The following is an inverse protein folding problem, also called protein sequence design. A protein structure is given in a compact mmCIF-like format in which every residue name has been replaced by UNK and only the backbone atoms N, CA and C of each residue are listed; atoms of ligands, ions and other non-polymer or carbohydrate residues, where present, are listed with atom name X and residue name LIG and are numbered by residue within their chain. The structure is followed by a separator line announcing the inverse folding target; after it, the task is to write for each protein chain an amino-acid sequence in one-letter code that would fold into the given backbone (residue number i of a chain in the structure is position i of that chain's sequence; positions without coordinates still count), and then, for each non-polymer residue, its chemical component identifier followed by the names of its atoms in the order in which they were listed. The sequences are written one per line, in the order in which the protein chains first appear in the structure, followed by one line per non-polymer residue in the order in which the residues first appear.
data_IF_382830483343
#
_entry.id   IF_382830483343
#
_cell.length_a   1.000
_cell.length_b   1.000
_cell.length_c   1.000
_cell.angle_alpha   90.00
_cell.angle_beta   90.00
_cell.angle_gamma   90.00
#
_symmetry.space_group_name_H-M   'P 1'
#
loop_
_entity.id
_entity.type
_entity.pdbx_description
1 polymer ?
#
# COMPACT_ATOMS: atom_id res chain seq x y z
N UNK A 1 -1.87 -9.03 -15.61
CA UNK A 1 -2.55 -8.04 -14.41
C UNK A 1 -3.02 -7.04 -15.52
N UNK A 2 -4.09 -6.01 -14.98
CA UNK A 2 -4.51 -5.04 -15.59
C UNK A 2 -3.77 -4.00 -15.10
N UNK A 3 -3.55 -2.93 -16.04
CA UNK A 3 -3.15 -1.51 -15.44
C UNK A 3 -4.14 -0.43 -16.37
N UNK A 4 -3.82 0.70 -16.03
CA UNK A 4 -3.87 1.83 -16.48
C UNK A 4 -3.57 3.44 -16.11
N UNK A 5 -3.08 4.09 -16.01
CA UNK A 5 -2.96 5.64 -15.92
C UNK A 5 -3.59 6.71 -16.57
N UNK A 6 -3.99 8.16 -15.74
CA UNK A 6 -4.11 9.09 -16.50
C UNK A 6 -4.02 10.08 -15.59
N UNK A 7 -5.19 11.04 -15.97
CA UNK A 7 -5.13 11.83 -14.95
C UNK A 7 -6.44 12.53 -14.51
N UNK A 8 -6.88 12.68 -12.80
CA UNK A 8 -8.00 12.61 -12.22
C UNK A 8 -7.62 14.30 -12.11
N UNK A 9 -9.21 14.96 -12.11
CA UNK A 9 -9.45 16.37 -12.14
C UNK A 9 -9.57 17.02 -10.30
N UNK A 10 -9.54 16.03 -9.96
CA UNK A 10 -9.44 16.05 -8.20
C UNK A 10 -9.34 15.18 -7.72
N UNK A 11 -9.22 14.98 -6.07
CA UNK A 11 -9.65 13.54 -5.36
C UNK A 11 -10.55 12.60 -5.12
N UNK A 12 -11.60 13.32 -5.57
CA UNK A 12 -12.76 12.67 -5.49
C UNK A 12 -13.04 12.20 -7.06
N UNK A 13 -12.52 12.66 -8.36
CA UNK A 13 -12.33 11.82 -9.45
C UNK A 13 -11.33 10.57 -9.52
N UNK A 14 -10.55 11.07 -8.82
CA UNK A 14 -9.37 10.13 -8.49
C UNK A 14 -9.88 8.87 -8.01
N UNK A 15 -10.70 8.56 -6.38
CA UNK A 15 -11.24 8.21 -6.21
C UNK A 15 -12.38 7.03 -6.69
N UNK A 16 -13.17 7.87 -7.46
CA UNK A 16 -13.99 7.05 -8.49
C UNK A 16 -13.62 6.56 -9.57
N UNK A 17 -12.64 6.91 -9.99
CA UNK A 17 -11.47 6.42 -11.21
C UNK A 17 -11.33 5.10 -10.74
N UNK A 18 -10.68 4.74 -9.65
CA UNK A 18 -10.56 3.87 -8.70
C UNK A 18 -11.16 3.03 -8.62
N UNK A 19 -12.40 2.89 -8.26
CA UNK A 19 -13.40 2.30 -8.08
C UNK A 19 -13.54 1.31 -9.30
N UNK A 20 -13.95 2.59 -10.07
CA UNK A 20 -14.47 2.02 -11.68
C UNK A 20 -13.10 0.83 -12.38
N UNK A 21 -12.22 1.38 -12.49
CA UNK A 21 -11.12 0.48 -12.61
C UNK A 21 -11.26 -0.95 -12.07
N UNK A 22 -11.42 -1.04 -10.88
CA UNK A 22 -11.14 -2.29 -9.70
C UNK A 22 -13.02 -3.14 -10.31
N UNK A 23 -13.95 -2.20 -10.70
CA UNK A 23 -15.06 -3.38 -10.78
C UNK A 23 -15.32 -3.52 -12.28
N UNK A 24 -14.90 -3.11 -13.12
CA UNK A 24 -15.05 -3.18 -14.38
C UNK A 24 -14.23 -2.72 -15.40
N UNK A 25 -12.94 -2.70 -15.41
CA UNK A 25 -11.77 -2.69 -15.90
C UNK A 25 -12.25 -3.98 -17.23
N UNK A 26 -11.71 -4.28 -18.51
CA UNK A 26 -11.77 -4.60 -19.28
C UNK A 26 -11.30 -6.22 -19.11
N UNK A 27 -10.27 -6.02 -19.25
CA UNK A 27 -9.05 -7.17 -18.73
C UNK A 27 -9.06 -7.83 -17.52
N UNK A 28 -9.82 -6.88 -16.28
CA UNK A 28 -10.34 -7.83 -15.03
C UNK A 28 -11.77 -8.14 -15.25
N UNK A 29 -12.36 -7.45 -16.06
CA UNK A 29 -13.64 -9.03 -16.39
C UNK A 29 -13.26 -9.86 -16.84
N UNK A 30 -12.56 -9.57 -18.09
CA UNK A 30 -12.24 -11.01 -18.85
C UNK A 30 -11.46 -12.10 -18.37
N UNK A 31 -10.85 -11.53 -17.38
CA UNK A 31 -9.80 -12.44 -16.45
C UNK A 31 -10.50 -13.10 -15.03
N UNK A 32 -11.85 -12.75 -14.95
CA UNK A 32 -12.77 -13.07 -13.76
C UNK A 32 -11.78 -12.52 -12.75
N UNK A 33 -11.10 -11.13 -12.87
CA UNK A 33 -10.40 -10.73 -11.99
C UNK A 33 -11.00 -9.28 -11.38
N UNK A 34 -12.13 -9.12 -12.02
CA UNK A 34 -12.91 -7.80 -11.43
C UNK A 34 -13.31 -8.00 -9.84
N UNK A 35 -13.23 -6.87 -9.07
CA UNK A 35 -13.54 -6.71 -7.78
C UNK A 35 -14.93 -6.65 -7.85
N UNK A 36 -15.75 -6.87 -6.89
CA UNK A 36 -17.06 -6.73 -6.47
C UNK A 36 -17.27 -5.49 -5.41
N UNK A 37 -17.81 -4.65 -5.62
CA UNK A 37 -18.18 -3.56 -4.65
C UNK A 37 -19.86 -3.84 -4.32
N UNK A 38 -19.38 -4.14 -2.50
CA UNK A 38 -20.14 -4.83 -2.07
C UNK A 38 -21.42 -3.43 -1.00
N UNK A 39 -20.60 -2.16 -1.01
CA UNK A 39 -20.68 -1.10 -0.46
C UNK A 39 -20.71 0.14 -1.10
N UNK A 40 -21.84 1.42 -0.78
CA UNK A 40 -20.85 2.43 -1.72
C UNK A 40 -21.87 3.62 -0.36
N UNK A 41 -21.67 4.32 0.19
CA UNK A 41 -21.63 5.24 0.92
C UNK A 41 -20.95 6.60 1.12
N UNK A 42 -22.04 7.34 1.40
CA UNK A 42 -21.38 9.28 1.39
C UNK A 42 -21.45 9.90 3.05
N UNK A 43 -21.72 9.04 4.02
CA UNK A 43 -21.63 9.80 4.75
C UNK A 43 -22.73 10.28 5.62
N UNK A 44 -23.95 10.22 5.64
CA UNK A 44 -24.97 11.09 6.04
C UNK A 44 -24.61 12.26 7.24
N UNK A 45 -23.49 11.41 7.93
CA UNK A 45 -23.17 12.18 9.35
C UNK A 45 -21.72 12.84 9.31
N UNK A 46 -21.17 12.46 8.35
CA UNK A 46 -19.70 13.11 8.05
C UNK A 46 -19.73 13.03 6.36
N UNK A 47 -20.16 14.02 6.01
CA UNK A 47 -20.21 14.48 4.80
C UNK A 47 -18.82 14.92 3.85
N UNK A 48 -17.54 14.87 4.84
CA UNK A 48 -15.92 14.73 4.61
C UNK A 48 -15.90 13.75 3.47
N UNK A 49 -17.01 12.23 3.97
CA UNK A 49 -16.37 10.70 3.66
C UNK A 49 -17.02 10.03 2.35
N UNK A 50 -16.46 9.27 1.62
CA UNK A 50 -17.10 8.42 0.34
C UNK A 50 -16.46 7.19 0.55
N UNK A 51 -16.90 6.30 0.92
CA UNK A 51 -16.69 4.67 1.16
C UNK A 51 -16.91 3.99 -0.16
N UNK A 52 -16.07 3.06 -0.15
CA UNK A 52 -16.59 1.68 -0.83
C UNK A 52 -15.82 0.37 -0.45
N UNK A 53 -16.78 -0.42 -0.37
CA UNK A 53 -16.40 -1.61 0.85
C UNK A 53 -15.99 -2.69 -1.16
N UNK A 54 -15.25 -3.42 -1.01
CA UNK A 54 -14.87 -4.20 -2.03
C UNK A 54 -14.68 -5.59 -2.04
N UNK A 55 -14.62 -6.40 -2.84
CA UNK A 55 -14.53 -7.88 -2.38
C UNK A 55 -13.83 -8.64 -3.57
N UNK A 56 -12.54 -8.62 -3.36
CA UNK A 56 -11.51 -9.45 -4.42
C UNK A 56 -12.32 -10.86 -4.62
N UNK A 57 -11.78 -11.28 -6.02
CA UNK A 57 -12.39 -12.25 -6.10
C UNK A 57 -11.24 -13.79 -6.03
N UNK A 58 -9.89 -13.08 -5.79
CA UNK A 58 -8.65 -14.03 -5.63
C UNK A 58 -8.25 -14.55 -6.57
N UNK A 59 -7.13 -15.91 -6.75
CA UNK A 59 -6.75 -16.40 -7.69
C UNK A 59 -8.32 -17.63 -9.00
N UNK A 60 -9.36 -17.94 -8.13
CA UNK A 60 -9.52 -18.81 -8.38
C UNK A 60 -11.12 -18.66 -8.08
N UNK A 61 -11.79 -17.26 -8.30
CA UNK A 61 -12.97 -16.81 -7.60
C UNK A 61 -13.33 -17.54 -6.80
N UNK A 62 -12.62 -17.81 -5.55
CA UNK A 62 -13.41 -18.87 -4.10
C UNK A 62 -12.99 -17.84 -2.86
N UNK A 63 -11.67 -16.91 -3.58
CA UNK A 63 -11.33 -16.19 -2.03
C UNK A 63 -12.12 -15.08 -1.93
N UNK A 64 -12.01 -14.95 -0.76
CA UNK A 64 -13.00 -13.47 -0.28
C UNK A 64 -12.22 -12.36 0.13
N UNK A 65 -11.44 -11.46 -0.02
CA UNK A 65 -10.91 -10.43 0.23
C UNK A 65 -11.09 -8.88 -0.01
N UNK A 66 -11.51 -8.96 1.57
CA UNK A 66 -12.47 -7.71 1.92
C UNK A 66 -11.38 -6.34 2.09
N UNK A 67 -11.63 -5.60 1.31
CA UNK A 67 -10.88 -4.41 1.42
C UNK A 67 -11.79 -2.94 1.82
N UNK A 68 -11.81 -2.08 2.57
CA UNK A 68 -12.62 -0.79 2.65
C UNK A 68 -11.65 0.44 1.92
N UNK A 69 -12.11 1.19 1.29
CA UNK A 69 -11.55 2.41 0.83
C UNK A 69 -12.07 3.33 0.76
N UNK A 70 -12.32 4.26 1.68
CA UNK A 70 -12.46 5.86 1.89
C UNK A 70 -11.69 6.89 1.17
N UNK A 71 -12.44 7.83 0.40
CA UNK A 71 -12.07 9.21 0.54
C UNK A 71 -12.21 10.14 2.07
N UNK A 72 -11.35 11.01 2.20
CA UNK A 72 -11.34 11.83 3.30
C UNK A 72 -11.44 13.27 2.49
N UNK A 73 -12.08 14.15 2.78
CA UNK A 73 -12.12 15.14 1.78
C UNK A 73 -12.45 16.55 2.96
N UNK A 74 -12.12 17.14 3.16
CA UNK A 74 -11.99 18.22 4.09
C UNK A 74 -11.70 19.66 3.52
N UNK A 75 -12.41 20.47 3.15
CA UNK A 75 -11.97 21.30 1.84
C UNK A 75 -11.51 23.14 3.00
N UNK A 76 -12.09 22.79 4.38
CA UNK A 76 -11.87 23.70 4.91
C UNK A 76 -10.30 23.60 5.87
N UNK A 77 -10.00 22.27 6.17
CA UNK A 77 -8.45 21.67 6.27
C UNK A 77 -7.39 21.58 4.96
N UNK A 78 -7.96 22.26 3.94
CA UNK A 78 -7.22 21.73 2.39
C UNK A 78 -7.13 20.24 2.57
N UNK A 79 -7.53 19.05 3.62
CA UNK A 79 -6.91 17.92 3.95
C UNK A 79 -7.62 16.74 2.83
N UNK A 80 -7.14 15.77 2.26
CA UNK A 80 -7.60 15.22 0.93
C UNK A 80 -6.89 13.89 1.45
N UNK A 81 -7.28 12.91 1.43
CA UNK A 81 -6.41 11.66 1.78
C UNK A 81 -7.80 10.18 1.01
N UNK A 82 -6.79 9.25 0.64
CA UNK A 82 -7.62 7.96 0.12
C UNK A 82 -6.89 6.98 1.53
N UNK A 83 -8.44 6.42 2.78
CA UNK A 83 -7.82 5.96 3.25
C UNK A 83 -8.09 4.35 3.15
N UNK A 84 -7.37 3.68 2.96
CA UNK A 84 -7.31 1.96 3.11
C UNK A 84 -7.29 1.27 3.97
N UNK A 85 -8.30 0.31 4.23
CA UNK A 85 -8.50 -0.70 5.36
C UNK A 85 -8.58 -1.80 5.06
N UNK A 86 -8.59 -3.23 5.49
CA UNK A 86 -8.55 -4.39 5.27
C UNK A 86 -9.07 -4.95 6.12
N UNK A 87 -10.27 -6.29 6.35
CA UNK A 87 -11.03 -7.01 6.81
C UNK A 87 -10.55 -8.46 6.61
N UNK A 88 -11.19 -9.28 7.80
CA UNK A 88 -11.17 -10.54 7.58
C UNK A 88 -12.71 -11.12 6.90
N UNK A 89 -13.59 -10.40 7.34
CA UNK A 89 -14.68 -10.71 6.79
C UNK A 89 -15.43 -9.29 6.34
N UNK A 90 -16.77 -9.27 5.87
CA UNK A 90 -17.47 -8.41 5.69
C UNK A 90 -19.00 -8.84 6.44
N UNK A 91 -19.49 -7.93 6.75
CA UNK A 91 -20.84 -8.16 6.81
C UNK A 91 -21.93 -6.65 6.64
N UNK A 92 -23.00 -7.07 5.70
CA UNK A 92 -23.81 -5.83 5.64
C UNK A 92 -24.83 -5.04 7.10
N UNK A 93 -25.04 -5.64 7.83
CA UNK A 93 -25.78 -5.01 9.34
C UNK A 93 -24.52 -4.27 9.60
N UNK A 94 -22.80 -4.60 9.68
CA UNK A 94 -22.30 -3.50 10.17
C UNK A 94 -22.65 -2.16 9.91
N UNK A 95 -23.31 -0.99 11.08
CA UNK A 95 -23.33 0.03 10.88
C UNK A 95 -22.16 0.81 10.33
N UNK A 96 -21.84 2.09 9.61
CA UNK A 96 -21.31 2.77 8.94
C UNK A 96 -20.74 3.86 9.58
N UNK A 97 -21.17 3.89 10.79
CA UNK A 97 -20.83 5.19 11.89
C UNK A 97 -19.29 4.92 12.26
N UNK A 98 -18.10 4.33 11.61
CA UNK A 98 -16.73 4.15 11.27
C UNK A 98 -16.24 3.58 10.23
N UNK A 99 -15.94 4.02 8.50
CA UNK A 99 -15.73 3.52 7.85
C UNK A 99 -15.44 2.11 7.74
N UNK A 100 -14.67 1.91 8.79
CA UNK A 100 -13.31 0.99 8.92
C UNK A 100 -13.99 0.09 10.21
N UNK A 101 -14.94 -0.38 10.89
CA UNK A 101 -15.58 -1.42 11.59
C UNK A 101 -15.76 -3.31 11.17
N UNK A 102 -15.54 -3.21 9.83
CA UNK A 102 -15.65 -4.41 10.02
C UNK A 102 -15.21 -5.61 10.46
N UNK A 103 -15.62 -6.96 10.36
CA UNK A 103 -14.70 -7.95 11.93
C UNK A 103 -13.72 -8.23 11.05
N UNK A 104 -12.61 -8.31 12.28
CA UNK A 104 -11.57 -8.51 12.03
C UNK A 104 -10.86 -7.23 11.59
N UNK A 105 -11.24 -5.99 11.68
CA UNK A 105 -10.60 -4.94 10.59
C UNK A 105 -9.24 -4.65 11.26
N UNK A 106 -8.69 -4.10 10.20
CA UNK A 106 -7.26 -3.18 11.03
C UNK A 106 -7.39 -2.48 11.98
N UNK A 107 -8.63 -1.44 12.17
CA UNK A 107 -8.86 -0.42 12.97
C UNK A 107 -9.49 -0.72 14.54
N UNK A 108 -10.31 -1.88 14.09
CA UNK A 108 -10.68 -2.00 15.81
C UNK A 108 -11.41 -3.36 15.57
N UNK A 109 -11.08 -3.91 17.16
CA UNK A 109 -11.26 -5.37 17.53
C UNK A 109 -10.50 -6.21 17.97
N UNK A 110 -10.48 -7.38 18.25
CA UNK A 110 -8.95 -8.53 18.93
C UNK A 110 -8.22 -8.70 17.52
N UNK A 111 -6.93 -8.46 17.68
CA UNK A 111 -6.07 -8.59 17.13
C UNK A 111 -5.55 -7.28 16.12
N UNK A 112 -6.64 -5.63 16.37
CA UNK A 112 -6.48 -4.62 15.76
C UNK A 112 -5.22 -3.76 16.06
N UNK A 113 -4.75 -2.98 15.24
CA UNK A 113 -3.83 -2.46 15.19
C UNK A 113 -4.44 -0.84 15.74
N UNK A 114 -5.48 0.10 15.70
CA UNK A 114 -6.35 1.17 15.46
C UNK A 114 -5.27 1.96 14.46
N UNK A 115 -5.49 1.81 13.68
CA UNK A 115 -4.76 2.37 12.36
C UNK A 115 -5.40 2.46 11.25
N UNK A 116 -5.35 3.66 10.56
CA UNK A 116 -5.92 4.06 9.17
C UNK A 116 -5.10 4.17 8.38
N UNK A 117 -3.78 3.40 7.57
CA UNK A 117 -3.19 3.37 6.52
C UNK A 117 -4.08 4.79 5.04
N UNK A 118 -3.47 5.62 5.12
CA UNK A 118 -3.76 6.31 4.02
C UNK A 118 -2.79 7.14 2.94
N UNK A 119 -3.06 7.68 1.81
CA UNK A 119 -2.15 8.02 0.96
C UNK A 119 -3.15 9.92 0.72
N UNK A 120 -2.58 10.64 1.11
CA UNK A 120 -2.79 12.00 0.96
C UNK A 120 -2.49 12.03 -0.24
N UNK A 121 -3.37 12.62 -1.05
CA UNK A 121 -3.70 13.43 -2.09
C UNK A 121 -4.04 14.83 -2.58
N UNK A 122 -4.53 15.62 -3.47
CA UNK A 122 -4.50 17.03 -3.84
C UNK A 122 -5.88 17.04 -3.91
N UNK A 123 -6.19 18.16 -4.07
CA UNK A 123 -7.44 18.84 -4.77
C UNK A 123 -6.97 19.30 -6.00
N UNK A 124 -6.44 18.68 -6.61
CA UNK A 124 -6.24 19.47 -7.81
C UNK A 124 -5.99 18.37 -8.76
N UNK A 125 -5.21 18.80 -10.41
CA UNK A 125 -4.78 17.49 -11.24
C UNK A 125 -3.75 16.33 -10.67
N UNK A 126 -4.26 15.47 -10.82
CA UNK A 126 -3.58 14.39 -10.11
C UNK A 126 -3.62 13.10 -11.46
N UNK A 127 -2.08 12.90 -11.59
CA UNK A 127 -1.82 11.87 -12.54
C UNK A 127 -1.59 10.74 -11.98
N UNK A 128 -2.28 9.45 -12.51
CA UNK A 128 -2.18 8.27 -11.50
C UNK A 128 -1.68 7.24 -12.00
N UNK A 129 -1.68 5.82 -11.65
CA UNK A 129 -1.20 4.67 -12.02
C UNK A 129 -2.41 3.89 -11.23
N UNK A 130 -2.81 2.72 -12.22
CA UNK A 130 -3.68 1.89 -11.10
C UNK A 130 -3.05 0.51 -12.04
N UNK A 131 -3.15 -0.09 -10.63
CA UNK A 131 -2.79 -1.80 -11.43
C UNK A 131 -3.40 -2.91 -10.38
N UNK A 132 -3.68 -3.99 -11.11
CA UNK A 132 -4.82 -5.02 -10.22
C UNK A 132 -4.75 -6.33 -10.84
N UNK A 133 -5.27 -6.93 -10.21
CA UNK A 133 -6.20 -8.62 -10.50
C UNK A 133 -6.87 -8.79 -9.24
N UNK A 134 -7.25 -10.36 -9.50
CA UNK A 134 -8.38 -10.84 -7.97
C UNK A 134 -7.65 -11.04 -7.12
N UNK A 135 -6.28 -10.68 -7.05
CA UNK A 135 -5.67 -10.73 -5.74
C UNK A 135 -5.46 -9.55 -4.86
N UNK A 136 -5.18 -8.38 -5.40
CA UNK A 136 -4.53 -7.36 -5.06
C UNK A 136 -5.08 -6.37 -5.83
N UNK A 137 -4.93 -4.76 -5.79
CA UNK A 137 -4.55 -3.29 -6.21
C UNK A 137 -3.71 -2.78 -5.53
N UNK A 138 -2.59 -2.29 -6.64
CA UNK A 138 -2.09 -0.57 -6.29
C UNK A 138 -2.23 0.39 -6.96
N UNK A 139 -2.39 1.60 -6.73
CA UNK A 139 -2.57 2.76 -6.68
C UNK A 139 -1.51 3.71 -6.48
N UNK A 140 -1.11 4.16 -7.30
CA UNK A 140 0.33 5.73 -7.23
C UNK A 140 -1.01 6.70 -8.09
N UNK A 141 -0.52 7.72 -7.46
CA UNK A 141 -0.19 9.32 -7.22
C UNK A 141 0.02 10.13 -7.41
N UNK A 142 0.33 11.10 -8.66
CA UNK A 142 1.36 12.31 -8.44
C UNK A 142 0.69 13.35 -8.50
N UNK A 143 1.23 14.43 -7.92
CA UNK A 143 1.16 15.86 -8.04
C UNK A 143 2.53 16.65 -7.69
N UNK A 144 2.46 17.72 -8.85
CA UNK A 144 3.99 18.08 -8.33
C UNK A 144 4.97 17.33 -8.06
N UNK A 145 5.98 17.40 -7.01
CA UNK A 145 6.65 16.40 -6.67
C UNK A 145 6.53 15.59 -5.55
N UNK A 146 5.19 15.50 -5.62
CA UNK A 146 4.85 14.24 -4.53
C UNK A 146 4.05 13.05 -4.68
N UNK A 147 4.54 11.85 -4.48
CA UNK A 147 3.99 10.62 -5.10
C UNK A 147 3.20 10.22 -3.67
N UNK A 148 2.34 9.95 -3.62
CA UNK A 148 1.34 9.30 -3.08
C UNK A 148 0.96 7.39 -4.08
N UNK A 149 1.30 6.35 -3.10
CA UNK A 149 0.97 5.14 -2.96
C UNK A 149 0.31 4.17 -2.21
N UNK A 150 -0.48 3.25 -2.84
CA UNK A 150 -1.13 2.31 -1.76
C UNK A 150 -0.86 1.18 -2.33
N UNK A 151 -1.29 0.03 -1.27
CA UNK A 151 -1.36 -1.59 -1.46
C UNK A 151 -2.42 -2.41 -0.79
N UNK A 152 -3.49 -2.82 -1.09
CA UNK A 152 -4.61 -3.60 -0.50
C UNK A 152 -4.74 -4.62 -1.55
N UNK A 153 -4.73 -6.00 -0.67
CA UNK A 153 -4.49 -7.17 -0.86
C UNK A 153 -3.66 -8.08 -0.72
N UNK A 154 -3.91 -9.58 -0.91
CA UNK A 154 -2.96 -10.67 -0.56
C UNK A 154 -1.31 -10.23 -1.59
N UNK A 155 -0.83 -10.96 -0.31
CA UNK A 155 0.46 -10.65 -0.99
C UNK A 155 0.86 -12.02 -1.21
N UNK A 156 2.46 -12.46 -2.09
CA UNK A 156 2.64 -14.02 -1.98
C UNK A 156 3.05 -14.81 -0.58
N UNK A 157 2.30 -15.34 0.00
CA UNK A 157 2.51 -15.81 0.87
C UNK A 157 4.39 -16.89 0.94
N UNK A 158 4.91 -17.55 1.47
CA UNK A 158 5.85 -18.77 1.87
C UNK A 158 5.25 -19.87 2.22
N UNK A 159 4.53 -19.30 3.41
CA UNK A 159 3.20 -20.70 3.89
C UNK A 159 2.20 -20.98 2.54
N UNK A 160 1.74 -22.43 3.07
CA UNK A 160 1.13 -23.16 1.87
C UNK A 160 -0.16 -22.37 2.08
N UNK A 161 -1.37 -22.23 1.41
CA UNK A 161 -2.80 -21.92 1.45
C UNK A 161 -3.25 -22.61 2.76
N UNK A 162 -2.87 -23.32 2.98
CA UNK A 162 -3.45 -24.11 4.80
C UNK A 162 -2.43 -23.36 5.60
N UNK A 163 -1.36 -23.29 5.58
CA UNK A 163 -0.70 -22.68 6.74
C UNK A 163 -0.69 -20.84 6.85
N UNK A 164 -1.04 -20.34 5.31
CA UNK A 164 -1.24 -18.95 5.26
C UNK A 164 -2.71 -18.47 5.02
N UNK A 165 -3.97 -19.20 4.97
CA UNK A 165 -5.40 -19.10 4.39
C UNK A 165 -5.57 -17.52 4.04
N UNK A 166 -5.01 -16.35 4.93
CA UNK A 166 -5.73 -14.94 4.31
C UNK A 166 -4.05 -14.50 4.34
N UNK A 167 -3.02 -14.12 3.82
CA UNK A 167 -1.98 -13.10 3.54
C UNK A 167 -2.20 -12.19 3.32
N UNK A 168 -3.28 -11.23 4.05
CA UNK A 168 -3.89 -9.69 3.43
C UNK A 168 -2.58 -8.64 4.05
N UNK A 169 -1.70 -8.15 2.93
CA UNK A 169 -1.34 -6.45 3.72
C UNK A 169 -2.02 -5.48 2.69
N UNK A 170 -1.92 -4.49 4.11
CA UNK A 170 -2.56 -3.06 3.84
C UNK A 170 -1.73 -1.99 3.81
N UNK A 171 -1.53 -1.12 3.08
CA UNK A 171 0.04 0.03 3.04
C UNK A 171 -0.34 1.42 2.40
N UNK A 172 -0.11 2.00 2.56
CA UNK A 172 -0.26 3.68 2.03
C UNK A 172 0.87 4.31 2.75
N UNK A 173 1.17 5.52 2.43
CA UNK A 173 1.71 6.59 2.88
C UNK A 173 2.51 6.85 4.20
N UNK A 174 1.12 6.44 5.21
CA UNK A 174 1.22 7.45 6.49
C UNK A 174 -0.19 6.62 7.27
N UNK A 175 -0.34 6.37 8.29
CA UNK A 175 -1.51 6.46 9.23
C UNK A 175 -2.18 7.60 10.24
N UNK A 176 -1.22 8.41 9.46
CA UNK A 176 -1.75 9.72 10.49
C UNK A 176 -1.70 10.75 9.35
N UNK A 177 -2.53 12.01 10.13
CA UNK A 177 -2.47 13.34 9.03
C UNK A 177 -3.35 12.91 7.35
N UNK A 178 -4.59 13.76 6.98
CA UNK A 178 -4.74 13.76 6.04
C UNK A 178 -4.30 14.79 5.02
N UNK A 179 -3.38 15.23 5.43
CA UNK A 179 -2.76 16.77 4.55
C UNK A 179 -1.65 16.02 4.19
N UNK A 180 -1.39 16.60 2.52
CA UNK A 180 0.03 16.22 1.85
C UNK A 180 1.37 16.83 2.37
N UNK A 181 0.87 18.52 2.60
CA UNK A 181 2.06 19.60 2.75
C UNK A 181 2.98 19.51 4.15
N UNK A 182 2.68 18.03 5.12
CA UNK A 182 2.90 17.45 5.93
C UNK A 182 4.66 17.66 6.01
N UNK A 183 5.81 18.51 6.68
CA UNK A 183 6.90 18.44 6.87
C UNK A 183 7.38 16.62 7.61
N UNK A 184 6.14 16.47 8.40
CA UNK A 184 6.26 15.45 8.93
C UNK A 184 6.73 13.97 8.41
N UNK A 185 7.85 13.42 8.75
CA UNK A 185 8.86 12.69 8.17
C UNK A 185 7.43 10.86 7.95
N UNK A 186 6.49 11.51 8.68
CA UNK A 186 5.25 9.82 8.62
C UNK A 186 4.95 10.28 7.30
N UNK A 187 4.41 11.60 6.67
CA UNK A 187 4.53 11.54 5.41
C UNK A 187 4.79 12.28 4.14
N UNK A 188 5.74 13.15 4.92
CA UNK A 188 7.27 13.60 3.23
C UNK A 188 8.25 12.28 2.87
N UNK A 189 8.53 11.10 3.92
CA UNK A 189 9.41 10.39 3.05
C UNK A 189 8.83 9.02 3.57
N UNK A 190 7.24 8.95 3.13
CA UNK A 190 7.20 7.34 3.76
C UNK A 190 6.09 6.84 2.42
N UNK A 191 6.03 5.56 2.64
CA UNK A 191 5.55 4.89 1.69
C UNK A 191 4.70 3.23 1.87
N UNK A 192 4.13 2.46 1.50
CA UNK A 192 4.12 1.71 1.91
C UNK A 192 4.34 0.66 1.84
N UNK A 193 6.11 0.69 1.41
CA UNK A 193 7.00 -0.22 1.80
C UNK A 193 8.37 0.06 2.75
N UNK A 194 8.06 1.18 3.13
CA UNK A 194 8.83 2.25 3.89
C UNK A 194 8.21 3.27 4.51
N UNK A 195 8.48 3.43 5.84
CA UNK A 195 8.02 4.24 6.72
C UNK A 195 9.09 5.19 8.20
N UNK A 196 9.90 5.94 7.47
CA UNK A 196 10.88 6.74 8.05
C UNK A 196 10.15 7.92 9.14
N UNK A 197 8.72 7.98 9.61
CA UNK A 197 8.01 8.46 10.19
C UNK A 197 8.57 8.29 12.01
N UNK A 198 8.80 9.37 13.07
CA UNK A 198 8.92 9.21 14.09
C UNK A 198 8.00 9.13 15.65
N UNK A 199 7.05 9.00 14.72
CA UNK A 199 5.92 8.52 16.04
C UNK A 199 5.22 6.73 15.97
N UNK A 200 5.02 6.14 17.03
CA UNK A 200 4.44 5.15 16.89
C UNK A 200 3.51 4.72 15.56
N UNK A 201 3.36 4.80 14.38
CA UNK A 201 2.32 4.80 13.26
C UNK A 201 3.02 3.82 12.83
N UNK A 202 2.45 3.03 12.20
CA UNK A 202 2.72 2.65 10.99
C UNK A 202 1.93 2.53 9.62
N UNK A 203 2.86 2.95 8.31
CA UNK A 203 1.97 3.55 7.17
C UNK A 203 1.44 1.75 6.25
N UNK A 204 1.46 1.04 7.06
CA UNK A 204 1.49 -0.31 6.50
C UNK A 204 0.94 -1.35 8.11
N UNK A 205 0.47 -3.01 7.41
CA UNK A 205 0.32 -3.62 8.29
C UNK A 205 -0.24 -4.94 7.40
N UNK A 206 0.00 -6.02 7.80
CA UNK A 206 -0.13 -7.51 7.14
C UNK A 206 -0.89 -8.02 8.56
N UNK A 207 -1.76 -9.27 7.76
CA UNK A 207 -2.55 -10.16 8.85
C UNK A 207 -1.88 -11.27 9.10
N UNK A 208 -1.59 -11.69 10.30
CA UNK A 208 -0.85 -12.90 10.71
C UNK A 208 -1.44 -14.38 10.63
N UNK A 209 -1.13 -15.42 10.26
CA UNK A 209 -1.74 -16.61 10.05
C UNK A 209 -2.68 -16.90 11.97
N UNK A 210 -2.36 -16.27 12.85
CA UNK A 210 -2.75 -16.33 13.96
C UNK A 210 -4.09 -15.58 14.30
N UNK A 211 -4.27 -14.60 13.00
CA UNK A 211 -5.77 -13.70 12.67
C UNK A 211 -5.18 -12.09 13.42
N UNK A 212 -4.05 -11.94 14.17
CA UNK A 212 -3.46 -11.18 14.65
C UNK A 212 -3.36 -9.77 13.62
N UNK A 213 -3.02 -8.33 13.73
CA UNK A 213 -2.81 -7.64 12.69
C UNK A 213 -1.16 -7.15 13.62
N UNK A 214 -0.35 -7.04 12.36
CA UNK A 214 1.00 -6.48 12.43
C UNK A 214 1.41 -5.21 11.66
N UNK A 215 1.57 -4.42 12.24
CA UNK A 215 2.25 -3.39 11.93
C UNK A 215 3.79 -3.29 11.02
N UNK A 216 3.62 -3.04 9.76
CA UNK A 216 5.17 -3.03 8.89
C UNK A 216 5.78 -1.59 8.84
N UNK A 217 6.69 -1.83 7.98
CA UNK A 217 7.80 -0.97 7.43
C UNK A 217 8.55 0.04 8.27
N UNK A 218 8.26 -0.02 9.43
CA UNK A 218 9.03 0.87 10.62
C UNK A 218 10.47 0.26 10.25
N UNK A 219 11.02 1.03 10.75
CA UNK A 219 12.41 0.89 10.98
C UNK A 219 13.18 0.63 12.07
N UNK A 220 12.04 1.82 13.21
CA UNK A 220 13.36 2.23 14.27
C UNK A 220 12.52 1.09 15.93
N UNK A 221 11.60 0.49 15.35
CA UNK A 221 10.89 0.01 16.46
C UNK A 221 11.22 -1.88 16.19
N UNK A 222 10.69 -2.68 17.68
CA UNK A 222 11.48 -3.88 17.59
C UNK A 222 10.16 -5.20 16.95
N UNK A 223 9.04 -4.53 17.58
CA UNK A 223 7.84 -5.24 17.30
C UNK A 223 6.87 -5.17 16.09
N UNK A 224 7.68 -5.32 14.98
CA UNK A 224 6.80 -5.18 13.47
C UNK A 224 7.59 -5.78 12.84
N UNK A 225 6.95 -5.71 11.56
CA UNK A 225 7.59 -6.43 10.52
C UNK A 225 8.11 -5.07 9.49
N UNK A 226 9.06 -5.42 9.02
CA UNK A 226 10.04 -5.34 8.07
C UNK A 226 9.82 -5.86 6.36
N UNK A 227 9.74 -4.19 5.03
CA UNK A 227 10.12 -4.57 4.46
C UNK A 227 11.63 -4.48 3.78
N UNK A 228 12.72 -6.45 3.23
CA UNK A 228 13.66 -6.03 2.53
C UNK A 228 13.19 -5.83 0.91
N UNK A 229 14.62 -5.51 0.56
CA UNK A 229 15.75 -4.55 0.67
C UNK A 229 15.73 -2.99 1.51
N UNK A 230 14.72 -1.96 1.47
CA UNK A 230 14.52 -0.82 2.08
C UNK A 230 14.86 -1.03 3.76
N UNK A 231 14.35 -2.03 4.82
CA UNK A 231 15.48 -2.57 5.99
C UNK A 231 15.86 -3.77 6.01
N UNK A 232 17.17 -3.28 6.13
CA UNK A 232 18.15 -4.22 5.85
C UNK A 232 18.89 -4.43 7.56
N UNK A 233 18.44 -3.57 8.30
CA UNK A 233 18.84 -3.90 9.56
C UNK A 233 18.84 -4.75 10.64
N UNK A 234 19.60 -5.80 11.12
CA UNK A 234 19.20 -6.56 12.21
C UNK A 234 19.06 -5.91 13.44
N UNK A 235 19.27 -4.92 14.03
CA UNK A 235 19.45 -3.95 15.18
C UNK A 235 17.96 -2.99 15.09
N UNK A 236 17.71 -2.99 16.21
CA UNK A 236 16.68 -2.03 16.55
C UNK A 236 16.76 -0.61 16.90
N UNK A 237 17.52 0.33 15.80
CA UNK A 237 17.73 1.33 16.34
C UNK A 237 17.62 2.30 14.79
N UNK A 238 17.29 3.83 15.33
CA UNK A 238 17.16 4.43 13.86
C UNK A 238 17.90 5.09 12.85
N UNK A 239 19.29 4.90 13.78
CA UNK A 239 20.71 4.78 13.37
C UNK A 239 21.32 3.52 12.87
N UNK A 240 21.23 2.60 12.94
CA UNK A 240 21.62 1.22 12.80
C UNK A 240 21.69 0.83 11.10
N UNK A 241 23.19 0.47 11.12
CA UNK A 241 23.52 -0.10 10.15
C UNK A 241 22.15 -0.71 9.03
N UNK A 242 22.43 -0.99 7.75
CA UNK A 242 21.29 -1.14 6.96
C UNK A 242 20.04 -0.58 6.28
N UNK A 243 19.85 0.72 7.29
CA UNK A 243 18.66 1.95 6.92
C UNK A 243 18.83 2.31 5.82
N UNK A 244 19.63 2.39 4.89
CA UNK A 244 19.80 3.14 3.48
C UNK A 244 20.83 2.24 2.49
N UNK A 245 21.07 1.01 3.18
CA UNK A 245 22.16 0.39 2.49
C UNK A 245 21.60 -0.05 0.34
N UNK A 246 20.37 -0.52 0.73
CA UNK A 246 19.63 -0.12 -0.60
C UNK A 246 20.47 0.87 -1.88
N UNK A 247 20.75 2.06 -0.94
CA UNK A 247 21.00 3.56 -1.65
C UNK A 247 22.76 2.81 -2.38
N UNK A 248 23.56 2.25 -1.78
CA UNK A 248 24.76 1.79 -2.22
C UNK A 248 24.79 0.99 -3.67
N UNK A 249 23.76 0.54 -4.12
CA UNK A 249 22.92 -0.22 -4.92
C UNK A 249 23.07 0.18 -6.21
N UNK A 250 24.10 0.15 -7.12
CA UNK A 250 24.56 0.80 -8.81
C UNK A 250 23.06 0.10 -9.99
N UNK A 251 23.36 0.28 -11.06
CA UNK A 251 23.40 -0.15 -12.03
C UNK A 251 23.87 -1.72 -12.13
N UNK A 252 23.43 -3.06 -12.64
CA UNK A 252 24.14 -3.89 -13.23
C UNK A 252 25.13 -3.39 -14.31
N UNK A 253 26.03 -4.35 -14.47
CA UNK A 253 27.01 -4.23 -15.47
C UNK A 253 26.88 -4.23 -17.00
N UNK A 254 25.65 -4.48 -16.71
CA UNK A 254 25.22 -4.14 -18.28
C UNK A 254 24.32 -2.99 -18.31
N UNK A 255 23.95 -1.86 -17.74
CA UNK A 255 23.54 -0.95 -17.30
C UNK A 255 22.01 -0.98 -16.98
N UNK A 256 21.92 -1.87 -16.95
CA UNK A 256 20.77 -2.21 -16.45
C UNK A 256 20.55 -1.97 -14.80
N UNK A 257 18.82 -1.22 -14.95
CA UNK A 257 17.94 -1.14 -13.02
C UNK A 257 18.44 -2.27 -12.23
N UNK A 258 19.32 -2.86 -11.13
CA UNK A 258 18.56 -4.21 -10.38
C UNK A 258 17.43 -3.71 -9.71
N UNK A 259 16.65 -5.09 -10.10
CA UNK A 259 15.28 -5.49 -9.26
C UNK A 259 14.70 -6.14 -8.15
N UNK A 260 14.98 -5.95 -6.76
CA UNK A 260 15.16 -6.95 -5.62
C UNK A 260 13.49 -6.66 -5.40
N UNK A 261 12.96 -8.42 -5.01
CA UNK A 261 11.81 -8.46 -4.38
C UNK A 261 11.54 -8.16 -3.03
N UNK A 262 10.18 -7.44 -2.67
CA UNK A 262 9.42 -6.96 -1.49
C UNK A 262 9.74 -7.84 -0.51
N UNK A 263 10.71 -8.20 0.32
CA UNK A 263 10.10 -9.59 0.99
C UNK A 263 9.69 -8.83 2.55
N UNK A 264 8.63 -9.58 2.93
CA UNK A 264 8.13 -9.18 4.25
C UNK A 264 8.42 -10.25 5.31
N UNK A 265 8.83 -9.45 6.31
CA UNK A 265 9.66 -10.27 7.66
C UNK A 265 9.45 -9.92 8.85
N UNK A 266 9.59 -10.25 9.83
CA UNK A 266 9.80 -10.11 11.23
C UNK A 266 10.72 -9.81 11.67
N UNK A 267 10.84 -8.64 12.62
CA UNK A 267 12.10 -8.19 13.05
C UNK A 267 11.83 -8.30 14.82
N UNK A 268 11.15 -9.03 15.54
CA UNK A 268 11.19 -9.13 16.99
C UNK A 268 12.76 -9.82 17.36
N UNK A 269 12.76 -9.57 18.35
CA UNK A 269 14.08 -9.45 19.07
C UNK A 269 14.30 -11.14 19.46
N UNK A 270 13.45 -11.76 19.30
CA UNK A 270 13.45 -13.46 19.92
C UNK A 270 13.37 -14.38 18.53
N UNK A 271 14.45 -14.94 18.27
CA UNK A 271 14.94 -15.70 16.91
C UNK A 271 14.15 -17.04 17.41
N UNK A 272 13.22 -17.21 16.24
CA UNK A 272 13.89 -17.29 14.85
C UNK A 272 12.77 -16.40 14.20
N UNK A 273 13.48 -15.42 13.18
CA UNK A 273 12.75 -14.51 12.68
C UNK A 273 11.85 -15.17 11.65
N UNK A 274 10.36 -14.73 11.71
CA UNK A 274 9.29 -15.27 10.57
C UNK A 274 10.01 -14.10 8.99
N UNK A 275 9.74 -15.22 8.43
CA UNK A 275 9.70 -14.29 6.78
C UNK A 275 8.14 -15.03 6.31
N UNK A 276 7.32 -13.79 5.94
CA UNK A 276 5.85 -14.28 5.82
C UNK A 276 6.16 -14.35 4.00
N UNK A 277 6.65 -13.51 3.11
CA UNK A 277 6.52 -13.86 1.69
C UNK A 277 6.84 -12.69 0.42
N UNK A 278 6.03 -12.33 -0.05
CA UNK A 278 6.41 -11.08 -0.97
C UNK A 278 5.53 -10.14 -1.42
N UNK A 279 5.44 -8.61 -1.52
CA UNK A 279 4.18 -7.75 -1.67
C UNK A 279 4.50 -8.16 -3.48
N UNK A 280 3.76 -8.46 -4.05
CA UNK A 280 3.08 -9.33 -5.27
C UNK A 280 2.95 -7.69 -6.62
N UNK A 281 4.30 -8.27 -7.19
CA UNK A 281 4.26 -6.97 -8.24
C UNK A 281 5.03 -5.60 -7.79
N UNK A 282 6.11 -5.81 -6.89
CA UNK A 282 6.44 -4.31 -5.69
C UNK A 282 8.00 -5.18 -5.71
N UNK A 283 8.75 -4.09 -6.27
CA UNK A 283 9.63 -4.20 -6.85
C UNK A 283 10.98 -2.69 -5.65
N UNK A 284 12.12 -3.39 -5.07
CA UNK A 284 13.10 -2.20 -4.61
C UNK A 284 13.89 -1.85 -5.86
N UNK A 285 13.90 -0.95 -6.48
CA UNK A 285 15.07 -0.40 -7.07
C UNK A 285 15.78 0.70 -6.64
N UNK A 286 16.97 0.61 -7.00
CA UNK A 286 18.26 1.78 -6.17
C UNK A 286 17.43 2.86 -7.49
N UNK A 287 17.81 4.17 -6.55
CA UNK A 287 17.17 5.44 -7.34
C UNK A 287 18.47 5.97 -8.10
N UNK A 288 19.44 5.29 -8.28
CA UNK A 288 20.60 5.30 -8.92
C UNK A 288 20.14 5.39 -10.58
N UNK A 289 20.45 6.15 -11.28
CA UNK A 289 20.21 6.40 -13.03
C UNK A 289 18.77 6.58 -12.77
N UNK A 290 17.53 6.46 -12.53
CA UNK A 290 16.26 6.61 -12.47
C UNK A 290 15.74 7.61 -11.60
N UNK A 291 14.77 8.22 -12.37
CA UNK A 291 14.02 8.94 -11.32
C UNK A 291 12.57 8.24 -11.54
N UNK A 292 11.56 9.19 -10.48
CA UNK A 292 10.48 8.81 -10.07
C UNK A 292 9.45 9.13 -11.35
N UNK A 293 8.58 8.20 -12.21
CA UNK A 293 8.01 8.47 -13.21
C UNK A 293 8.21 7.57 -14.28
N UNK A 294 10.15 7.17 -14.55
CA UNK A 294 10.48 6.78 -15.71
C UNK A 294 10.02 4.94 -15.47
N UNK A 295 9.96 4.80 -16.65
CA UNK A 295 9.80 3.08 -16.84
C UNK A 295 11.01 2.00 -16.39
N UNK A 296 11.33 1.28 -16.26
CA UNK A 296 12.44 0.03 -16.40
C UNK A 296 11.85 -1.19 -16.83
N UNK A 297 12.46 -1.73 -17.26
CA UNK A 297 11.74 -2.94 -18.27
C UNK A 297 12.82 -4.27 -18.02
N UNK A 298 12.13 -5.04 -17.17
CA UNK A 298 12.99 -6.56 -16.70
C UNK A 298 12.44 -7.20 -17.17
N UNK A 299 12.80 -8.62 -17.99
CA UNK A 299 12.28 -10.07 -18.04
C UNK A 299 11.59 -9.74 -19.30
N UNK A 300 11.61 -8.51 -19.83
CA UNK A 300 9.97 -8.15 -20.86
C UNK A 300 8.89 -7.27 -19.81
N UNK A 301 9.12 -7.28 -18.94
CA UNK A 301 8.18 -6.67 -17.86
C UNK A 301 7.99 -5.11 -17.64
N UNK A 302 7.03 -4.40 -17.86
CA UNK A 302 7.34 -3.16 -17.57
C UNK A 302 7.41 -2.62 -16.20
N UNK A 303 7.94 -2.01 -14.91
CA UNK A 303 7.85 -1.08 -14.75
C UNK A 303 7.63 0.19 -13.76
N UNK A 304 6.73 0.51 -13.35
CA UNK A 304 6.77 2.18 -13.12
C UNK A 304 7.56 2.32 -11.86
N UNK A 305 9.04 3.39 -11.96
CA UNK A 305 9.31 3.88 -10.99
C UNK A 305 8.91 5.09 -10.47
N UNK A 306 8.86 4.45 -8.56
CA UNK A 306 8.04 5.71 -7.81
C UNK A 306 9.01 5.93 -6.66
N UNK A 307 9.30 7.02 -5.96
CA UNK A 307 9.87 7.43 -4.50
C UNK A 307 8.44 7.36 -3.55
N UNK A 308 9.44 7.25 -2.60
CA UNK A 308 8.30 7.21 -1.44
C UNK A 308 8.07 9.36 -0.95
N UNK A 309 7.03 9.57 -0.87
CA UNK A 309 6.18 10.62 -1.14
C UNK A 309 7.33 12.09 -1.91
N UNK A 310 7.86 13.15 -0.98
CA UNK A 310 8.39 13.97 -1.75
C UNK A 310 10.10 13.71 -2.01
N UNK A 311 11.00 12.46 -1.54
CA UNK A 311 12.00 12.24 -0.82
C UNK A 311 12.37 11.41 -2.30
N UNK A 312 13.52 12.22 -2.67
CA UNK A 312 14.71 12.06 -4.06
C UNK A 312 15.96 11.05 -3.34
N UNK A 313 16.07 11.10 -2.22
CA UNK A 313 16.78 10.05 -1.83
C UNK A 313 16.71 8.17 -2.85
N UNK A 314 17.80 7.58 -2.86
CA UNK A 314 18.10 6.29 -3.62
C UNK A 314 17.39 5.61 -2.90
N UNK A 315 17.30 5.67 -1.78
CA UNK A 315 16.97 4.27 -0.80
C UNK A 315 15.80 4.47 -1.20
N UNK A 316 14.73 5.33 -1.02
CA UNK A 316 13.64 5.39 -1.33
C UNK A 316 12.34 5.20 -2.25
N UNK A 317 13.06 4.15 -3.35
CA UNK A 317 12.05 3.98 -4.35
C UNK A 317 11.88 3.08 -4.95
N UNK A 318 10.46 2.57 -5.03
CA UNK A 318 10.28 1.08 -5.50
C UNK A 318 9.87 1.14 -7.00
N UNK A 319 9.97 0.01 -7.57
CA UNK A 319 9.57 -0.06 -8.94
C UNK A 319 8.00 -1.20 -8.95
N UNK A 320 6.86 -0.94 -9.57
CA UNK A 320 5.65 -1.20 -10.03
C UNK A 320 5.42 -1.58 -10.84
N UNK A 321 5.22 -3.14 -11.02
CA UNK A 321 5.03 -4.03 -12.46
C UNK A 321 3.97 -3.43 -13.07
N UNK A 322 3.57 -3.30 -14.09
CA UNK A 322 2.59 -2.58 -14.73
C UNK A 322 1.89 -3.94 -15.47
N UNK A 323 2.62 -4.25 -16.46
CA UNK A 323 2.66 -5.43 -17.40
C UNK A 323 3.21 -6.68 -16.61
#
# INVERSE_FOLDING_TARGET
MAWTSGTATNAADLFNKLITFLTSDATLVAGGEAWTLLRRDTFTLDAKRDLAELRGPGSSAGDAIYVQVCLFADAAAPAYSIRVLGSQSWQSIVSINTPEGQPGSLLSGAGSLSIVPRMPVFNSAISYWFVANGRRFIAVAKSSAYWGALYAGFFLPYGTPSQYPYPLFIGANTSRGDNYQSSDLDIANSAFWRNDGEYGSYSAALLQPSGGWVGTNRFDTTYTGRTWPWAMSLETRKNSVGRYDIAYLTQLPNGASPLLPAILYDCATTRPFSIWGELQGVFAVPGFGVAAGDTVTVGGKSHLVVQAATSTNTARFAAIQLA
#
